data_IF_262958298417
#
_entry.id   IF_262958298417
#
_cell.length_a   1.000
_cell.length_b   1.000
_cell.length_c   1.000
_cell.angle_alpha   90.00
_cell.angle_beta   90.00
_cell.angle_gamma   90.00
#
_symmetry.space_group_name_H-M   'P 1'
#
loop_
_entity.id
_entity.type
_entity.pdbx_description
1 polymer ?
#
# COMPACT_ATOMS: atom_id res chain seq x y z
N UNK A 1 21.78 58.78 -19.62
CA UNK A 1 21.17 57.91 -20.06
C UNK A 1 21.80 56.06 -19.79
N UNK A 2 21.55 55.92 -18.86
CA UNK A 2 22.13 54.10 -18.64
C UNK A 2 20.66 53.83 -18.37
N UNK A 3 20.89 53.01 -19.86
CA UNK A 3 19.88 52.30 -20.67
C UNK A 3 19.40 50.77 -19.72
N UNK A 4 18.38 50.79 -19.00
CA UNK A 4 18.11 49.25 -18.42
C UNK A 4 17.70 48.34 -19.47
N UNK A 5 18.56 47.58 -19.29
CA UNK A 5 18.64 46.59 -19.90
C UNK A 5 17.15 45.40 -19.32
N UNK A 6 15.96 45.78 -20.09
CA UNK A 6 14.68 44.84 -20.41
C UNK A 6 15.06 43.35 -20.50
N UNK A 7 15.60 42.47 -19.54
CA UNK A 7 15.79 40.89 -19.63
C UNK A 7 14.34 40.52 -19.96
N UNK A 8 14.40 40.49 -21.60
CA UNK A 8 13.42 39.96 -22.34
C UNK A 8 13.41 38.39 -22.33
N UNK A 9 13.70 38.07 -21.63
CA UNK A 9 13.80 36.49 -21.56
C UNK A 9 13.35 35.46 -20.30
N UNK A 10 11.79 35.88 -19.61
CA UNK A 10 11.31 35.30 -19.02
C UNK A 10 10.47 34.05 -19.74
N UNK A 11 10.46 32.93 -20.05
CA UNK A 11 9.94 31.77 -20.38
C UNK A 11 9.09 31.83 -19.28
N UNK A 12 7.78 32.15 -19.09
CA UNK A 12 6.58 32.21 -18.80
C UNK A 12 5.91 31.24 -19.00
N UNK A 13 6.53 29.50 -18.20
CA UNK A 13 5.62 28.69 -18.68
C UNK A 13 4.48 28.54 -17.46
N UNK A 14 3.54 28.12 -18.03
CA UNK A 14 1.94 28.10 -17.23
C UNK A 14 1.88 27.23 -16.35
N UNK A 15 1.37 27.43 -15.10
CA UNK A 15 1.16 26.13 -13.90
C UNK A 15 0.61 25.22 -13.84
N UNK A 16 -0.15 24.65 -14.78
CA UNK A 16 -0.73 23.51 -15.87
C UNK A 16 0.02 23.03 -16.75
N UNK A 17 0.90 23.62 -17.37
CA UNK A 17 2.01 23.16 -18.08
C UNK A 17 3.46 22.48 -17.65
N UNK A 18 3.33 23.09 -16.34
CA UNK A 18 4.58 22.51 -15.24
C UNK A 18 3.80 21.35 -14.53
N UNK A 19 2.39 21.28 -13.72
CA UNK A 19 1.95 20.09 -13.19
C UNK A 19 2.04 18.94 -14.25
N UNK A 20 2.26 19.09 -15.84
CA UNK A 20 1.56 17.72 -16.74
C UNK A 20 3.39 17.21 -16.89
N UNK A 21 4.38 18.64 -16.90
CA UNK A 21 5.63 18.03 -16.50
C UNK A 21 6.04 17.13 -15.59
N UNK A 22 5.90 17.59 -14.29
CA UNK A 22 6.00 16.87 -13.32
C UNK A 22 5.12 15.59 -12.88
N UNK A 23 4.31 15.64 -13.70
CA UNK A 23 3.25 14.25 -13.42
C UNK A 23 3.99 13.07 -14.06
N UNK A 24 4.83 13.33 -14.95
CA UNK A 24 5.38 13.07 -16.43
C UNK A 24 7.02 12.03 -15.20
N UNK A 25 7.57 12.87 -14.49
CA UNK A 25 8.58 12.77 -13.49
C UNK A 25 8.79 11.39 -12.60
N UNK A 26 10.19 11.11 -12.88
CA UNK A 26 10.59 10.01 -11.60
C UNK A 26 10.01 10.56 -10.13
N UNK A 27 9.69 10.07 -9.32
CA UNK A 27 9.96 10.33 -7.82
C UNK A 27 10.87 11.01 -7.21
N UNK A 28 11.74 10.83 -7.32
CA UNK A 28 13.20 11.40 -6.97
C UNK A 28 13.48 12.66 -7.64
N UNK A 29 13.29 12.93 -8.58
CA UNK A 29 13.14 14.13 -9.31
C UNK A 29 12.50 14.99 -8.56
N UNK A 30 11.54 14.77 -8.54
CA UNK A 30 9.99 15.68 -8.10
C UNK A 30 10.46 16.09 -6.40
N UNK A 31 10.70 15.12 -5.63
CA UNK A 31 11.40 15.49 -4.52
C UNK A 31 12.24 16.37 -4.64
N UNK A 32 13.25 16.50 -5.54
CA UNK A 32 14.59 16.94 -5.29
C UNK A 32 13.55 18.90 -6.26
N UNK A 33 12.84 18.48 -7.03
CA UNK A 33 11.59 20.12 -7.20
C UNK A 33 11.04 20.53 -6.67
N UNK A 34 10.38 20.27 -5.34
CA UNK A 34 9.81 20.53 -4.59
C UNK A 34 10.87 21.37 -3.76
N UNK A 35 12.27 21.99 -3.91
CA UNK A 35 13.61 22.70 -2.74
C UNK A 35 13.91 23.45 -3.90
N UNK A 36 13.40 23.77 -5.28
CA UNK A 36 13.60 24.50 -6.02
C UNK A 36 12.96 25.82 -5.93
N UNK A 37 11.85 26.11 -5.74
CA UNK A 37 11.05 27.05 -5.94
C UNK A 37 9.94 26.83 -5.24
N UNK A 38 9.48 28.49 -4.55
CA UNK A 38 8.15 28.06 -3.74
C UNK A 38 6.78 27.62 -4.74
N UNK A 39 6.84 28.77 -5.87
CA UNK A 39 5.31 27.84 -6.87
C UNK A 39 5.76 26.60 -7.17
N UNK A 40 6.57 26.37 -7.25
CA UNK A 40 6.59 24.76 -7.88
C UNK A 40 6.69 23.57 -6.50
N UNK A 41 7.06 23.86 -5.59
CA UNK A 41 6.56 23.23 -4.19
C UNK A 41 4.88 23.76 -4.12
N UNK A 42 4.50 24.68 -4.09
CA UNK A 42 2.96 24.41 -4.27
C UNK A 42 2.28 24.14 -4.92
N UNK A 43 2.77 23.53 -6.43
CA UNK A 43 2.02 22.92 -7.49
C UNK A 43 2.24 21.48 -6.69
N UNK A 44 3.43 21.15 -6.50
CA UNK A 44 4.05 19.96 -6.32
C UNK A 44 3.32 19.58 -4.80
N UNK A 45 3.11 20.06 -4.43
CA UNK A 45 1.77 19.92 -2.56
C UNK A 45 0.65 20.15 -2.72
N UNK A 46 0.38 20.48 -3.77
CA UNK A 46 -1.43 20.84 -4.16
C UNK A 46 -2.25 19.43 -4.14
N UNK A 47 -3.37 19.48 -3.87
CA UNK A 47 -4.15 18.39 -3.80
C UNK A 47 -4.19 17.76 -4.82
N UNK A 48 -4.58 18.59 -6.16
CA UNK A 48 -4.79 18.17 -7.09
C UNK A 48 -3.31 17.60 -8.02
N UNK A 49 -2.53 18.03 -7.46
CA UNK A 49 -1.31 17.42 -8.29
C UNK A 49 -1.24 15.59 -7.44
N UNK A 50 -1.45 15.82 -6.22
CA UNK A 50 -1.26 14.72 -5.46
C UNK A 50 -2.00 13.36 -5.78
N UNK A 51 -3.73 14.03 -6.08
CA UNK A 51 -4.66 13.10 -6.37
C UNK A 51 -4.34 12.41 -7.96
N UNK A 52 -3.82 13.34 -8.80
CA UNK A 52 -4.11 13.53 -10.51
C UNK A 52 -2.20 12.21 -10.43
N UNK A 53 -1.37 12.59 -9.78
CA UNK A 53 -0.41 11.20 -9.98
C UNK A 53 -0.41 9.93 -9.25
N UNK A 54 -1.74 10.21 -7.89
CA UNK A 54 -1.84 9.03 -7.69
C UNK A 54 -2.51 7.79 -8.26
N UNK A 55 -3.13 8.82 -9.10
CA UNK A 55 -4.21 7.81 -10.04
C UNK A 55 -3.34 7.66 -11.26
N UNK A 56 -1.95 7.95 -12.05
CA UNK A 56 -1.39 7.54 -12.87
C UNK A 56 -0.37 6.13 -11.92
N UNK A 57 0.01 6.47 -10.95
CA UNK A 57 0.86 5.52 -10.18
C UNK A 57 -0.16 4.37 -9.84
N UNK A 58 -1.36 4.10 -9.93
CA UNK A 58 -2.14 2.98 -9.56
C UNK A 58 -1.76 2.39 -10.77
N UNK A 59 -1.60 2.71 -11.17
CA UNK A 59 -1.26 1.62 -12.75
C UNK A 59 -0.09 1.32 -12.98
N UNK A 60 0.91 1.67 -12.23
CA UNK A 60 2.03 0.70 -12.04
C UNK A 60 2.33 0.35 -10.88
N UNK A 61 2.48 -1.54 -11.04
CA UNK A 61 2.21 -2.43 -10.38
C UNK A 61 3.95 -2.61 -9.72
N UNK A 62 3.89 -2.16 -8.66
CA UNK A 62 4.93 -1.98 -7.28
C UNK A 62 4.25 -2.59 -6.12
N UNK A 63 5.27 -3.87 -5.87
CA UNK A 63 4.78 -4.64 -4.21
C UNK A 63 6.05 -3.95 -3.49
N UNK A 64 5.40 -3.68 -1.99
CA UNK A 64 6.17 -3.23 -0.87
C UNK A 64 6.42 -4.70 -0.16
N UNK A 65 7.74 -4.32 -0.28
CA UNK A 65 8.03 -5.96 1.09
C UNK A 65 8.93 -4.89 2.02
N UNK A 66 9.15 -5.90 2.98
CA UNK A 66 9.85 -5.51 3.95
C UNK A 66 11.33 -6.51 4.22
N UNK A 67 12.52 -5.51 4.69
CA UNK A 67 13.88 -6.70 4.77
C UNK A 67 14.14 -6.03 6.02
N UNK A 68 14.86 -6.85 6.50
CA UNK A 68 15.79 -6.55 8.01
C UNK A 68 16.98 -6.16 7.71
N UNK A 69 17.61 -5.52 7.47
CA UNK A 69 19.21 -5.47 7.57
C UNK A 69 19.81 -6.18 8.58
N UNK A 70 19.29 -7.03 9.54
CA UNK A 70 20.66 -7.24 10.79
C UNK A 70 20.57 -8.74 11.06
N UNK A 71 19.43 -9.42 10.48
CA UNK A 71 19.10 -10.83 10.51
C UNK A 71 18.57 -11.35 9.22
N UNK A 72 18.42 -10.82 8.41
CA UNK A 72 17.85 -11.18 7.03
C UNK A 72 19.08 -11.40 6.14
N UNK A 73 19.08 -12.28 5.55
CA UNK A 73 19.96 -12.06 4.22
C UNK A 73 19.14 -11.13 3.06
N UNK A 74 20.18 -10.52 2.49
CA UNK A 74 18.94 -9.49 1.65
C UNK A 74 18.04 -10.71 0.20
N UNK A 75 16.72 -10.21 0.13
CA UNK A 75 16.17 -10.91 -0.38
C UNK A 75 16.30 -11.43 -1.68
N UNK A 76 16.75 -12.28 -1.84
CA UNK A 76 17.32 -13.06 -3.57
C UNK A 76 16.15 -13.34 -4.86
N UNK A 77 16.22 -12.25 -5.55
CA UNK A 77 14.73 -13.00 -6.75
C UNK A 77 15.74 -14.31 -7.40
N UNK A 78 15.11 -15.21 -7.60
CA UNK A 78 15.90 -16.79 -7.81
C UNK A 78 16.21 -16.24 -9.78
N UNK A 79 17.22 -16.20 -10.17
CA UNK A 79 18.13 -15.74 -10.71
C UNK A 79 17.65 -16.82 -12.66
N UNK A 80 16.74 -17.64 -12.29
CA UNK A 80 16.12 -18.28 -13.12
C UNK A 80 14.67 -17.59 -13.15
N UNK A 81 14.65 -16.88 -13.49
CA UNK A 81 13.46 -16.25 -13.05
C UNK A 81 13.33 -14.96 -14.63
N UNK A 82 13.63 -15.56 -15.61
CA UNK A 82 13.69 -14.73 -16.77
C UNK A 82 12.60 -14.85 -17.40
N UNK A 83 11.31 -13.70 -16.51
CA UNK A 83 10.27 -13.77 -16.78
C UNK A 83 9.71 -12.61 -17.46
N UNK A 84 8.74 -12.19 -17.81
CA UNK A 84 7.98 -10.79 -18.50
C UNK A 84 7.63 -10.13 -17.48
N UNK A 85 7.46 -9.13 -17.26
CA UNK A 85 6.63 -7.98 -16.41
C UNK A 85 7.64 -6.85 -16.03
N UNK A 86 5.86 -5.90 -15.41
CA UNK A 86 6.63 -4.52 -15.03
C UNK A 86 6.23 -4.32 -13.79
N UNK A 87 6.72 -5.35 -12.69
CA UNK A 87 6.24 -5.48 -11.80
C UNK A 87 7.72 -5.14 -10.72
N UNK A 88 7.68 -3.56 -9.58
CA UNK A 88 9.01 -3.56 -9.58
C UNK A 88 9.00 -3.93 -7.75
N UNK A 89 9.65 -4.43 -7.03
CA UNK A 89 9.58 -4.29 -5.29
C UNK A 89 10.29 -3.12 -4.80
N UNK A 90 9.65 -2.56 -4.45
CA UNK A 90 10.27 -1.77 -3.43
C UNK A 90 10.81 -2.28 -1.93
N UNK A 91 11.68 -1.79 -1.56
CA UNK A 91 12.07 -2.69 -0.34
C UNK A 91 11.83 -1.28 1.16
N UNK A 92 11.21 -1.78 1.76
CA UNK A 92 11.09 -0.82 3.05
C UNK A 92 12.35 -1.41 4.12
N UNK A 93 13.23 -0.69 4.80
CA UNK A 93 14.11 -1.27 5.82
C UNK A 93 13.50 -0.86 7.21
N UNK A 94 13.13 -2.23 7.77
CA UNK A 94 11.97 -2.37 8.82
C UNK A 94 11.93 -3.57 9.21
N UNK A 95 12.01 -3.80 10.60
CA UNK A 95 11.38 -4.89 11.55
C UNK A 95 10.17 -5.62 11.08
N UNK A 96 10.26 -6.59 10.42
CA UNK A 96 8.55 -6.91 9.67
C UNK A 96 8.43 -7.74 10.69
N UNK A 97 8.40 -7.77 11.64
CA UNK A 97 7.56 -8.68 12.70
C UNK A 97 6.52 -8.22 13.26
N UNK A 98 6.46 -6.68 13.31
CA UNK A 98 5.34 -5.91 13.34
C UNK A 98 4.18 -5.97 12.31
N UNK A 99 2.69 -6.30 12.46
CA UNK A 99 1.09 -6.16 11.47
C UNK A 99 1.55 -4.88 11.24
N UNK A 100 2.04 -5.06 9.66
CA UNK A 100 1.89 -3.45 8.84
C UNK A 100 0.67 -3.53 8.10
N UNK A 101 -0.57 -2.33 8.54
CA UNK A 101 -1.50 -1.87 7.45
C UNK A 101 -1.12 -1.24 6.35
N UNK A 102 -1.98 -1.22 5.45
CA UNK A 102 -1.23 -0.53 3.74
C UNK A 102 -2.41 0.50 3.53
N UNK A 103 -2.57 1.19 3.40
CA UNK A 103 -3.64 2.35 2.37
C UNK A 103 -2.80 3.55 1.32
N UNK A 104 -3.22 3.38 0.11
CA UNK A 104 -2.96 4.26 -0.80
C UNK A 104 -0.80 4.16 -0.81
N UNK A 105 -0.23 3.49 -0.03
CA UNK A 105 1.28 3.49 -0.65
C UNK A 105 1.40 3.98 1.10
N UNK A 106 1.02 4.70 1.50
CA UNK A 106 1.40 4.55 3.20
C UNK A 106 1.05 2.88 4.36
N UNK A 107 1.88 3.15 5.05
CA UNK A 107 2.27 2.03 5.90
C UNK A 107 2.04 2.69 7.28
N UNK A 108 1.18 1.77 7.90
CA UNK A 108 1.20 1.91 8.99
C UNK A 108 1.59 0.55 10.17
N UNK A 109 2.63 0.90 10.74
CA UNK A 109 3.75 -0.16 11.44
C UNK A 109 2.91 -0.16 13.47
N UNK A 110 3.18 -1.09 13.73
CA UNK A 110 2.32 -0.77 15.23
C UNK A 110 3.98 -1.19 16.19
N UNK A 111 4.26 -0.48 16.84
CA UNK A 111 5.61 -0.62 17.71
C UNK A 111 4.71 -0.51 19.40
N UNK A 112 5.37 -0.99 20.13
CA UNK A 112 4.89 -0.78 21.28
C UNK A 112 4.76 0.42 22.17
N UNK A 113 3.64 0.63 22.36
CA UNK A 113 3.14 1.93 22.54
C UNK A 113 3.12 3.22 21.31
N UNK A 114 3.20 2.88 20.55
CA UNK A 114 3.26 3.71 19.14
C UNK A 114 2.08 2.96 17.91
N UNK A 115 1.39 4.40 17.45
CA UNK A 115 1.52 3.52 15.90
C UNK A 115 1.77 4.89 14.78
N UNK A 116 2.96 4.02 14.15
CA UNK A 116 3.83 4.88 13.28
C UNK A 116 3.53 4.67 11.60
N UNK A 117 2.70 6.18 11.51
CA UNK A 117 2.00 6.53 9.51
C UNK A 117 3.42 6.49 9.65
N UNK A 118 4.24 5.89 7.77
CA UNK A 118 5.04 6.20 7.22
C UNK A 118 4.97 6.37 5.69
N UNK A 119 5.06 7.16 4.98
CA UNK A 119 5.39 7.67 3.48
C UNK A 119 6.55 7.07 2.78
N UNK A 120 6.49 5.77 2.56
CA UNK A 120 8.22 5.19 1.92
C UNK A 120 8.43 5.84 0.87
N UNK A 121 7.42 6.53 0.23
CA UNK A 121 8.10 7.41 -1.14
C UNK A 121 8.41 8.90 -0.51
N UNK A 122 8.16 9.49 0.43
CA UNK A 122 8.79 10.68 0.74
C UNK A 122 9.58 10.59 2.10
N UNK A 123 9.72 9.51 2.26
CA UNK A 123 10.28 9.33 3.33
C UNK A 123 10.26 9.54 5.04
N UNK A 124 8.41 10.21 4.92
CA UNK A 124 7.96 11.17 5.94
C UNK A 124 7.37 9.85 6.90
N UNK A 125 7.43 10.17 8.01
CA UNK A 125 6.80 9.61 9.19
C UNK A 125 6.50 10.40 10.41
N UNK A 126 5.46 9.46 10.77
CA UNK A 126 4.17 10.38 12.05
C UNK A 126 4.07 9.28 12.88
N UNK A 127 4.54 9.48 14.10
CA UNK A 127 3.98 8.98 14.92
C UNK A 127 2.81 9.21 16.35
N UNK A 128 2.26 8.08 16.26
CA UNK A 128 0.96 8.72 17.39
C UNK A 128 1.10 7.33 18.62
N UNK A 129 0.51 8.38 19.85
CA UNK A 129 -0.22 7.35 21.09
C UNK A 129 -0.84 6.58 20.80
N UNK A 130 -0.90 5.46 21.23
CA UNK A 130 -2.00 4.61 21.32
C UNK A 130 -3.63 4.87 21.30
N UNK A 131 -3.79 5.70 22.47
CA UNK A 131 -4.86 6.74 23.23
C UNK A 131 -4.31 7.36 23.89
N UNK A 132 -5.48 8.43 24.70
CA UNK A 132 -5.58 9.27 26.02
C UNK A 132 -4.99 8.85 27.06
N UNK A 133 -5.57 7.07 27.56
CA UNK A 133 -4.79 6.38 28.36
C UNK A 133 -3.83 5.62 28.00
N UNK A 134 -2.68 5.83 27.92
CA UNK A 134 -1.47 4.71 27.22
C UNK A 134 -1.35 3.92 28.07
N UNK A 135 -2.31 2.22 28.51
CA UNK A 135 -1.53 1.94 29.51
C UNK A 135 -0.25 1.07 29.35
N UNK A 136 0.65 1.43 30.21
CA UNK A 136 2.19 1.07 30.07
C UNK A 136 1.86 -0.65 30.49
N UNK A 137 2.28 -1.57 29.29
CA UNK A 137 3.29 -2.58 30.06
C UNK A 137 2.67 -3.91 29.37
N UNK A 138 1.45 -3.39 28.47
CA UNK A 138 1.04 -4.69 27.94
C UNK A 138 0.54 -4.53 26.18
N UNK A 139 1.30 -5.48 25.44
CA UNK A 139 1.18 -5.69 23.98
C UNK A 139 -0.01 -6.39 23.78
N UNK A 140 -0.84 -6.86 22.78
CA UNK A 140 -1.13 -7.92 22.37
C UNK A 140 -2.63 -7.74 21.78
N UNK A 141 -3.87 -7.15 22.37
CA UNK A 141 -4.84 -7.32 22.20
C UNK A 141 -5.97 -6.54 21.39
N UNK A 142 -5.58 -5.64 20.57
CA UNK A 142 -5.69 -4.93 19.45
C UNK A 142 -6.03 -5.16 18.08
N UNK A 143 -7.47 -5.20 17.88
CA UNK A 143 -7.88 -5.01 16.55
C UNK A 143 -7.85 -3.66 15.83
N UNK A 144 -7.01 -3.90 14.80
CA UNK A 144 -6.44 -2.21 14.07
C UNK A 144 -6.92 -2.27 12.99
N UNK A 145 -7.01 -1.12 12.43
CA UNK A 145 -7.73 -0.93 11.16
C UNK A 145 -6.65 0.51 10.12
N UNK A 146 -6.57 0.57 9.22
CA UNK A 146 -5.89 1.66 8.75
C UNK A 146 -6.63 1.84 7.50
N UNK A 147 -6.76 2.95 7.20
CA UNK A 147 -7.36 3.53 5.87
C UNK A 147 -8.14 5.11 5.60
N UNK A 148 -8.30 5.16 4.43
CA UNK A 148 -8.72 6.73 3.97
C UNK A 148 -10.18 6.50 3.57
N UNK A 149 -10.48 7.90 4.77
CA UNK A 149 -11.80 7.88 3.90
C UNK A 149 -12.16 9.03 2.69
N UNK A 150 -12.70 8.12 1.63
CA UNK A 150 -12.69 8.28 0.40
C UNK A 150 -13.50 9.92 0.31
N UNK A 151 -14.51 10.38 0.94
CA UNK A 151 -15.02 11.33 0.69
C UNK A 151 -14.14 12.84 0.97
N UNK A 152 -13.44 13.03 2.28
CA UNK A 152 -13.19 13.87 2.57
C UNK A 152 -11.25 13.69 2.48
N UNK A 153 -11.05 12.42 2.33
CA UNK A 153 -9.66 12.23 1.60
C UNK A 153 -8.46 11.54 2.88
N UNK A 154 -9.48 12.29 4.16
CA UNK A 154 -8.29 12.11 5.47
C UNK A 154 -7.95 10.49 5.77
N UNK A 155 -6.55 10.76 6.14
CA UNK A 155 -6.27 9.24 6.65
C UNK A 155 -6.74 8.75 8.50
N UNK A 156 -7.29 7.75 8.63
CA UNK A 156 -7.66 7.36 10.04
C UNK A 156 -7.39 5.65 10.29
N UNK A 157 -6.73 5.77 11.69
CA UNK A 157 -6.46 4.66 12.18
C UNK A 157 -7.40 4.62 13.44
N UNK A 158 -8.10 2.61 12.99
CA UNK A 158 -9.02 2.35 14.19
C UNK A 158 -8.54 1.55 15.39
N UNK A 159 -8.46 1.63 16.08
CA UNK A 159 -8.10 0.53 17.20
C UNK A 159 -9.54 0.23 18.36
N UNK A 160 -9.60 -1.02 18.57
CA UNK A 160 -10.22 -2.13 19.20
C UNK A 160 -9.51 -2.41 20.63
N UNK A 161 -9.86 -2.15 22.13
CA UNK A 161 -9.16 -2.63 22.76
C UNK A 161 -10.12 -3.56 23.65
N UNK A 162 -9.59 -4.59 23.84
CA UNK A 162 -10.74 -5.95 24.07
C UNK A 162 -10.04 -5.89 26.30
N UNK A 163 -9.88 -5.19 26.58
CA UNK A 163 -9.93 -4.95 27.91
C UNK A 163 -11.41 -4.38 28.75
N UNK A 164 -11.58 -4.96 29.85
CA UNK A 164 -12.83 -4.30 30.79
C UNK A 164 -13.71 -3.72 30.60
N UNK A 165 -14.09 -2.74 29.39
CA UNK A 165 -14.81 -1.66 28.66
C UNK A 165 -14.50 -1.83 27.51
N UNK A 166 -14.61 -2.72 26.04
CA UNK A 166 -14.56 -2.21 25.41
C UNK A 166 -14.05 -0.62 24.45
N UNK A 167 -13.34 0.08 24.69
CA UNK A 167 -13.30 0.95 23.75
C UNK A 167 -12.59 0.97 22.60
N UNK A 168 -13.54 1.77 21.76
CA UNK A 168 -13.01 1.76 19.98
C UNK A 168 -12.90 3.18 20.00
N UNK A 169 -11.57 3.31 19.54
CA UNK A 169 -11.02 4.71 19.06
C UNK A 169 -10.82 4.39 17.56
N UNK A 170 -10.98 6.11 17.00
CA UNK A 170 -10.52 6.07 15.84
C UNK A 170 -9.72 7.62 16.05
N UNK A 171 -8.65 7.55 15.48
CA UNK A 171 -7.78 8.76 15.14
C UNK A 171 -7.39 9.45 13.48
N UNK A 172 -7.93 10.49 13.78
CA UNK A 172 -7.50 11.05 12.45
C UNK A 172 -6.13 11.56 12.42
N UNK A 173 -5.48 11.38 11.09
CA UNK A 173 -3.98 11.38 11.28
C UNK A 173 -3.87 12.54 10.98
N UNK A 174 -4.14 13.51 10.36
CA UNK A 174 -3.90 14.97 10.65
C UNK A 174 -3.98 15.98 11.04
N UNK A 175 -5.03 15.32 12.17
CA UNK A 175 -4.78 16.62 13.60
C UNK A 175 -4.47 15.57 14.55
N UNK A 176 -4.27 14.04 14.65
CA UNK A 176 -3.44 13.61 15.35
C UNK A 176 -4.52 13.51 16.40
N UNK A 177 -6.03 13.23 16.68
CA UNK A 177 -6.60 13.08 17.87
C UNK A 177 -7.50 12.24 17.67
N UNK A 178 -7.64 11.84 18.74
CA UNK A 178 -8.68 10.01 18.82
C UNK A 178 -9.74 10.87 19.49
N UNK A 179 -10.68 10.57 18.76
CA UNK A 179 -12.23 10.28 18.73
C UNK A 179 -12.95 9.02 19.36
N UNK A 180 -14.31 8.83 19.99
CA UNK A 180 -14.50 7.89 20.35
C UNK A 180 -15.17 6.94 19.52
N UNK A 181 -15.74 5.96 18.66
CA UNK A 181 -16.26 5.17 17.74
C UNK A 181 -17.53 4.55 19.23
N UNK A 182 -18.48 4.15 17.87
CA UNK A 182 -19.53 3.44 18.60
C UNK A 182 -19.07 1.63 18.68
N UNK A 183 -19.57 1.03 19.82
CA UNK A 183 -19.51 -0.37 19.44
C UNK A 183 -19.73 -1.02 18.03
N UNK A 184 -19.11 -1.93 17.81
CA UNK A 184 -19.78 -2.54 16.65
C UNK A 184 -20.60 -3.84 17.12
N UNK A 185 -21.49 -4.21 16.09
CA UNK A 185 -22.44 -5.42 16.60
C UNK A 185 -22.12 -6.68 16.91
N UNK A 186 -21.03 -6.99 16.60
CA UNK A 186 -20.34 -8.09 17.11
C UNK A 186 -18.62 -7.94 17.46
N UNK A 187 -18.37 -8.72 18.31
CA UNK A 187 -17.31 -8.75 19.03
C UNK A 187 -16.25 -9.40 18.04
N UNK A 188 -14.86 -9.26 17.62
CA UNK A 188 -13.73 -10.09 17.21
C UNK A 188 -12.80 -10.57 18.27
N UNK A 189 -12.05 -11.63 17.33
CA UNK A 189 -10.64 -12.02 18.09
C UNK A 189 -10.11 -11.04 17.73
N UNK A 190 -9.54 -10.98 18.91
CA UNK A 190 -7.92 -10.36 18.68
C UNK A 190 -6.47 -10.61 17.57
N UNK A 191 -5.59 -9.89 17.53
CA UNK A 191 -5.04 -10.07 16.02
C UNK A 191 -5.46 -10.22 15.09
N UNK A 192 -6.88 -10.09 14.64
CA UNK A 192 -7.22 -10.62 13.12
C UNK A 192 -6.52 -9.42 12.41
N UNK A 193 -6.58 -9.60 10.73
CA UNK A 193 -5.93 -9.26 9.91
C UNK A 193 -7.24 -8.26 9.51
N UNK A 194 -6.73 -6.73 8.85
CA UNK A 194 -7.74 -5.91 8.52
C UNK A 194 -7.28 -5.50 6.80
N UNK A 195 -8.42 -5.60 5.95
CA UNK A 195 -7.61 -4.84 4.81
C UNK A 195 -8.81 -3.65 4.52
N UNK A 196 -8.03 -2.27 3.67
CA UNK A 196 -9.31 -1.19 3.53
C UNK A 196 -9.49 -1.55 1.80
N UNK A 197 -10.56 -1.55 1.63
CA UNK A 197 -11.21 -1.01 0.41
C UNK A 197 -12.52 -0.31 0.02
N UNK A 198 -12.13 0.61 -0.61
CA UNK A 198 -13.11 1.68 -1.28
C UNK A 198 -13.78 2.46 -0.37
N UNK A 199 -13.04 2.91 1.04
CA UNK A 199 -13.54 3.79 1.89
C UNK A 199 -14.08 3.25 3.09
N UNK A 200 -13.77 1.59 2.85
CA UNK A 200 -14.33 0.91 4.85
C UNK A 200 -13.13 -0.16 4.59
N UNK A 201 -12.87 -0.38 6.17
CA UNK A 201 -11.87 -1.25 6.31
C UNK A 201 -12.68 -2.36 6.80
N UNK A 202 -12.03 -3.57 6.62
CA UNK A 202 -12.87 -4.99 6.48
C UNK A 202 -11.79 -6.39 7.35
N UNK A 203 -12.46 -6.80 8.13
CA UNK A 203 -12.22 -7.82 9.24
C UNK A 203 -13.12 -9.08 9.19
N UNK A 204 -11.94 -10.19 8.93
CA UNK A 204 -12.93 -11.42 8.85
C UNK A 204 -13.42 -11.96 10.10
N UNK A 205 -14.21 -12.24 10.47
CA UNK A 205 -14.71 -12.89 12.09
C UNK A 205 -15.02 -13.82 11.68
N UNK A 206 -14.70 -15.06 12.64
CA UNK A 206 -14.62 -16.38 12.72
C UNK A 206 -15.23 -16.89 14.14
N UNK A 207 -16.62 -17.15 14.13
CA UNK A 207 -17.03 -17.56 15.02
C UNK A 207 -17.90 -18.41 15.10
N UNK A 208 -19.27 -18.45 15.63
CA UNK A 208 -20.15 -19.66 14.93
C UNK A 208 -21.12 -19.46 13.52
N UNK A 209 -20.98 -18.26 13.00
CA UNK A 209 -21.01 -17.66 11.65
C UNK A 209 -20.15 -17.00 11.46
N UNK A 210 -19.20 -17.00 10.06
CA UNK A 210 -18.41 -16.22 9.04
C UNK A 210 -19.10 -15.12 8.81
N UNK A 211 -18.67 -14.19 9.19
CA UNK A 211 -19.36 -12.87 8.82
C UNK A 211 -17.59 -11.94 8.46
N UNK A 212 -17.95 -10.85 7.36
CA UNK A 212 -17.21 -10.33 7.26
C UNK A 212 -17.54 -8.75 8.03
N UNK A 213 -17.05 -8.15 9.16
CA UNK A 213 -17.41 -6.92 9.77
C UNK A 213 -16.94 -6.04 8.89
N UNK A 214 -17.07 -4.76 8.50
CA UNK A 214 -16.69 -3.53 7.62
C UNK A 214 -17.19 -2.46 8.76
N UNK A 215 -16.28 -1.34 8.28
CA UNK A 215 -16.36 0.19 9.05
C UNK A 215 -16.34 0.76 8.02
N UNK A 216 -17.70 1.92 7.29
CA UNK A 216 -17.25 3.12 7.00
C UNK A 216 -16.70 3.93 7.55
N UNK A 217 -15.38 4.15 7.02
CA UNK A 217 -14.78 5.50 7.64
C UNK A 217 -15.26 7.11 7.39
N UNK A 218 -16.14 6.81 6.42
CA UNK A 218 -17.17 8.26 6.28
C UNK A 218 -18.31 8.49 7.28
N UNK A 219 -18.82 7.25 7.21
CA UNK A 219 -19.81 7.50 8.02
C UNK A 219 -19.83 6.79 9.46
N UNK A 220 -18.63 6.34 9.80
CA UNK A 220 -18.32 6.20 11.47
C UNK A 220 -19.62 5.34 11.43
N UNK A 221 -19.90 3.81 10.93
CA UNK A 221 -20.70 3.26 10.68
C UNK A 221 -20.27 1.83 10.81
N UNK A 222 -20.57 0.67 11.37
CA UNK A 222 -20.64 -0.54 11.00
C UNK A 222 -21.70 -1.23 10.39
N UNK A 223 -21.01 -2.77 9.61
CA UNK A 223 -22.26 -3.36 8.60
C UNK A 223 -21.50 -4.82 8.61
N UNK A 224 -22.38 -5.55 8.71
CA UNK A 224 -22.13 -6.95 8.15
C UNK A 224 -22.00 -7.79 6.71
N UNK A 225 -20.95 -8.44 6.21
CA UNK A 225 -21.78 -9.39 5.45
C UNK A 225 -21.58 -10.51 5.96
N UNK A 226 -22.75 -10.95 5.27
CA UNK A 226 -23.33 -12.56 6.21
C UNK A 226 -23.18 -13.64 4.72
N UNK A 227 -23.70 -13.08 3.46
CA UNK A 227 -23.52 -14.29 2.15
C UNK A 227 -22.08 -14.62 1.97
N UNK A 228 -21.50 -15.44 2.58
CA UNK A 228 -19.75 -15.71 2.13
C UNK A 228 -19.83 -16.46 1.02
N UNK A 229 -19.42 -16.46 0.11
CA UNK A 229 -19.38 -17.63 -1.37
C UNK A 229 -18.61 -18.86 -1.11
N UNK A 230 -18.34 -19.42 0.49
CA UNK A 230 -18.29 -20.69 0.89
C UNK A 230 -18.21 -21.81 2.03
N UNK A 231 -18.89 -22.67 1.74
CA UNK A 231 -19.34 -23.45 3.10
C UNK A 231 -18.58 -23.71 3.99
N UNK A 232 -17.31 -23.75 3.95
CA UNK A 232 -16.33 -23.93 4.26
C UNK A 232 -14.93 -22.73 4.06
N UNK A 233 -15.69 -21.52 4.92
CA UNK A 233 -14.03 -20.55 5.26
C UNK A 233 -13.93 -20.89 6.69
N UNK A 234 -12.35 -20.67 6.79
CA UNK A 234 -11.62 -21.05 8.11
C UNK A 234 -10.66 -19.82 8.34
N UNK A 235 -10.06 -20.94 9.25
CA UNK A 235 -8.89 -19.85 10.33
C UNK A 235 -8.09 -19.49 9.23
N UNK A 236 -7.96 -20.25 8.43
CA UNK A 236 -6.52 -19.78 7.37
C UNK A 236 -7.06 -19.12 5.97
N UNK A 237 -8.42 -18.43 5.79
CA UNK A 237 -9.10 -17.28 4.81
C UNK A 237 -7.96 -16.83 5.12
N UNK A 238 -7.66 -15.19 4.06
CA UNK A 238 -7.17 -14.62 4.15
C UNK A 238 -8.01 -13.52 3.03
N UNK A 239 -8.03 -11.83 4.34
CA UNK A 239 -8.55 -11.04 3.00
C UNK A 239 -7.45 -10.23 2.43
N UNK A 240 -7.53 -9.71 1.15
CA UNK A 240 -7.12 -8.92 0.94
C UNK A 240 -7.80 -7.85 0.00
N UNK A 241 -7.05 -6.78 -0.59
CA UNK A 241 -7.39 -5.87 -1.57
C UNK A 241 -6.78 -6.28 -2.47
N UNK A 242 -7.60 -7.10 -3.62
CA UNK A 242 -7.38 -6.90 -4.79
C UNK A 242 -7.66 -6.32 -6.36
N UNK A 243 -7.15 -5.32 -6.75
CA UNK A 243 -7.61 -4.53 -7.64
C UNK A 243 -8.64 -3.22 -7.52
N UNK A 244 -8.36 -2.88 -5.86
CA UNK A 244 -9.54 -1.84 -5.53
C UNK A 244 -10.58 -2.72 -5.00
N UNK A 245 -10.97 -4.52 -4.99
CA UNK A 245 -12.20 -5.02 -4.74
C UNK A 245 -11.53 -6.30 -3.69
N UNK A 246 -12.60 -5.78 -2.68
CA UNK A 246 -12.56 -7.41 -1.49
C UNK A 246 -12.19 -8.42 -2.04
N UNK A 247 -11.20 -9.14 -1.74
CA UNK A 247 -11.04 -10.63 -2.34
C UNK A 247 -10.80 -11.71 -0.97
N UNK A 248 -11.34 -12.54 -0.92
CA UNK A 248 -10.99 -14.03 0.02
C UNK A 248 -9.91 -14.62 -0.74
N UNK A 249 -8.85 -15.07 0.28
CA UNK A 249 -8.00 -16.48 -0.47
C UNK A 249 -8.03 -17.22 0.19
N UNK A 250 -8.58 -18.51 0.24
CA UNK A 250 -8.36 -19.87 0.13
C UNK A 250 -8.17 -20.76 -0.06
N UNK A 251 -7.05 -21.84 0.81
CA UNK A 251 -6.62 -22.83 0.31
C UNK A 251 -7.81 -24.34 0.59
N UNK A 252 -8.11 -25.10 -0.44
CA UNK A 252 -8.62 -26.14 -0.56
C UNK A 252 -8.03 -27.64 -1.24
N UNK A 253 -8.32 -28.44 -0.13
CA UNK A 253 -7.80 -29.60 -0.53
C UNK A 253 -8.39 -30.86 -0.87
N UNK A 254 -8.18 -31.20 -2.38
CA UNK A 254 -9.08 -31.96 -3.29
C UNK A 254 -8.16 -33.41 -3.26
N UNK A 255 -8.57 -34.45 -2.76
CA UNK A 255 -7.36 -35.85 -2.71
C UNK A 255 -6.08 -35.06 -2.28
N UNK A 256 -4.88 -35.25 -3.04
CA UNK A 256 -3.52 -34.98 -2.94
C UNK A 256 -3.16 -33.99 -3.26
N UNK A 257 -4.05 -33.11 -4.06
CA UNK A 257 -4.06 -31.73 -4.87
C UNK A 257 -4.48 -30.26 -3.44
N UNK A 258 -3.45 -29.30 -3.41
CA UNK A 258 -4.01 -27.85 -3.05
C UNK A 258 -3.82 -27.16 -3.87
N UNK A 259 -5.46 -26.31 -4.16
CA UNK A 259 -5.77 -25.24 -4.63
C UNK A 259 -6.11 -24.27 -4.23
N UNK A 260 -5.27 -23.07 -4.42
CA UNK A 260 -6.05 -21.45 -4.22
C UNK A 260 -7.10 -21.38 -4.80
N UNK A 261 -8.19 -20.99 -4.14
CA UNK A 261 -8.93 -20.32 -4.57
C UNK A 261 -9.15 -18.62 -4.46
N UNK A 262 -9.94 -17.82 -4.96
CA UNK A 262 -9.77 -16.51 -4.47
C UNK A 262 -10.98 -16.23 -5.17
N UNK A 263 -11.75 -15.81 -4.55
CA UNK A 263 -13.19 -14.89 -4.47
C UNK A 263 -13.16 -13.57 -4.33
N UNK A 264 -13.18 -12.93 -5.47
CA UNK A 264 -13.72 -11.09 -5.28
C UNK A 264 -15.49 -10.80 -4.92
N UNK A 265 -15.16 -9.79 -3.85
CA UNK A 265 -16.39 -8.99 -4.07
C UNK A 265 -17.15 -8.11 -4.56
N UNK A 266 -18.35 -8.44 -5.41
CA UNK A 266 -18.63 -7.28 -6.15
C UNK A 266 -19.69 -6.22 -5.58
N UNK A 267 -19.60 -4.74 -5.63
CA UNK A 267 -20.67 -4.30 -5.00
C UNK A 267 -21.58 -3.92 -6.05
N UNK A 268 -23.07 -3.81 -5.99
CA UNK A 268 -23.88 -3.47 -6.73
C UNK A 268 -25.09 -2.47 -6.40
N UNK A 269 -24.77 -1.52 -6.11
CA UNK A 269 -25.14 -0.18 -5.65
C UNK A 269 -26.76 -0.16 -6.42
N UNK A 270 -27.89 -0.37 -5.93
CA UNK A 270 -29.23 0.06 -6.88
C UNK A 270 -29.99 1.31 -6.07
N UNK A 271 -30.21 2.34 -5.74
CA UNK A 271 -30.90 3.04 -5.35
C UNK A 271 -29.92 3.07 -3.44
N UNK A 272 -30.78 2.90 -2.45
CA UNK A 272 -30.45 2.75 -1.40
C UNK A 272 -29.99 1.50 -1.01
N UNK A 273 -29.93 0.13 -1.84
CA UNK A 273 -29.42 -1.53 -1.50
C UNK A 273 -27.92 -1.07 -1.69
N UNK A 274 -27.57 -2.20 -0.60
CA UNK A 274 -26.39 -2.47 -1.58
C UNK A 274 -26.45 -3.96 -1.98
N UNK A 275 -26.03 -4.35 -2.63
CA UNK A 275 -26.02 -5.82 -2.73
C UNK A 275 -24.63 -6.67 -3.15
N UNK A 276 -24.34 -7.39 -2.13
CA UNK A 276 -23.35 -7.93 -2.11
C UNK A 276 -22.99 -9.40 -3.30
N UNK A 277 -22.27 -9.48 -4.00
CA UNK A 277 -22.09 -10.94 -4.58
C UNK A 277 -20.71 -11.24 -5.31
N UNK A 278 -20.71 -12.03 -4.98
CA UNK A 278 -18.92 -12.83 -5.21
C UNK A 278 -18.99 -13.95 -6.46
N UNK A 279 -17.93 -13.35 -6.89
CA UNK A 279 -16.82 -14.46 -7.97
C UNK A 279 -16.24 -15.29 -7.89
N UNK A 280 -15.93 -16.03 -8.15
CA UNK A 280 -14.56 -16.36 -8.29
C UNK A 280 -14.10 -16.24 -9.42
N UNK A 281 -12.43 -15.54 -8.72
CA UNK A 281 -11.91 -14.78 -9.72
C UNK A 281 -10.63 -15.83 -10.45
N UNK A 282 -9.66 -16.87 -9.31
CA UNK A 282 -9.14 -17.99 -9.66
C UNK A 282 -9.59 -19.09 -8.52
N UNK A 283 -8.99 -19.85 -9.55
CA UNK A 283 -8.52 -21.42 -8.97
C UNK A 283 -7.31 -21.87 -9.58
N UNK A 284 -6.14 -22.22 -8.68
CA UNK A 284 -4.54 -22.30 -9.24
C UNK A 284 -4.38 -23.76 -8.59
N UNK A 285 -4.10 -24.63 -9.17
CA UNK A 285 -3.38 -25.84 -9.09
C UNK A 285 -2.06 -25.30 -8.10
N UNK A 286 -1.82 -26.08 -7.06
CA UNK A 286 -0.43 -26.20 -5.97
C UNK A 286 0.41 -27.11 -6.20
N UNK A 287 -0.06 -27.89 -7.39
CA UNK A 287 0.69 -29.40 -7.67
C UNK A 287 1.93 -29.34 -7.47
N UNK A 288 2.93 -30.29 -6.90
CA UNK A 288 3.72 -31.11 -7.06
C UNK A 288 5.11 -29.60 -6.89
N UNK A 289 4.87 -28.14 -6.89
CA UNK A 289 6.15 -27.43 -7.41
C UNK A 289 6.06 -26.28 -5.77
N UNK A 290 5.19 -26.78 -5.14
CA UNK A 290 4.86 -25.83 -3.97
C UNK A 290 5.12 -25.89 -2.69
N UNK A 291 5.04 -27.41 -2.54
CA UNK A 291 4.56 -28.34 -1.92
C UNK A 291 5.54 -29.81 -1.29
N UNK A 292 6.77 -29.56 -0.85
CA UNK A 292 7.48 -30.32 -0.23
C UNK A 292 7.37 -29.82 1.59
N UNK A 293 6.29 -30.05 2.02
CA UNK A 293 5.79 -29.91 3.68
C UNK A 293 5.10 -31.14 4.31
N UNK A 294 4.91 -31.25 5.37
CA UNK A 294 4.36 -32.40 6.41
C UNK A 294 2.75 -31.70 6.10
N UNK A 295 1.33 -32.89 6.11
CA UNK A 295 0.20 -32.60 5.91
C UNK A 295 -0.08 -31.58 7.21
N UNK A 296 0.25 -31.49 8.39
CA UNK A 296 -0.08 -31.00 9.13
C UNK A 296 0.45 -29.52 9.83
N UNK A 297 0.71 -28.52 9.11
CA UNK A 297 1.33 -27.29 8.65
C UNK A 297 0.02 -25.93 8.01
N UNK A 298 -0.70 -25.42 9.44
CA UNK A 298 -1.29 -24.68 8.75
C UNK A 298 -1.25 -23.60 7.35
N UNK A 299 -1.72 -23.54 6.22
CA UNK A 299 -1.17 -22.37 4.91
C UNK A 299 -2.00 -21.58 4.69
N UNK A 300 -1.53 -20.60 4.23
CA UNK A 300 -2.32 -19.76 3.89
C UNK A 300 -1.69 -18.60 2.67
N UNK A 301 -2.43 -17.83 1.40
CA UNK A 301 -1.87 -17.55 0.84
C UNK A 301 -2.57 -16.38 0.55
N UNK A 302 -1.49 -15.17 0.56
CA UNK A 302 -2.46 -13.93 -0.02
C UNK A 302 -2.15 -13.46 -1.36
N UNK A 303 -3.05 -12.98 -2.16
CA UNK A 303 -3.02 -12.29 -3.26
C UNK A 303 -2.37 -10.73 -2.88
N UNK A 304 -2.14 -10.24 -3.97
CA UNK A 304 -0.83 -9.18 -3.94
C UNK A 304 -1.39 -8.16 -5.00
N UNK A 305 -1.56 -8.77 -6.59
CA UNK A 305 -1.30 -8.09 -7.18
C UNK A 305 -2.00 -8.60 -8.46
N UNK A 306 -2.51 -8.22 -9.59
CA UNK A 306 -2.79 -8.75 -10.87
C UNK A 306 -1.97 -8.01 -12.20
N UNK A 307 -1.65 -8.59 -13.40
CA UNK A 307 -1.05 -8.00 -14.35
C UNK A 307 -2.00 -7.79 -15.50
N UNK A 308 -1.67 -7.05 -16.35
CA UNK A 308 -2.47 -6.60 -17.18
C UNK A 308 -3.66 -7.80 -18.21
N UNK A 309 -2.45 -8.30 -18.39
CA UNK A 309 -2.44 -10.25 -18.58
C UNK A 309 -3.52 -11.12 -17.99
N UNK A 310 -3.60 -10.75 -16.47
CA UNK A 310 -4.31 -11.68 -15.55
C UNK A 310 -3.58 -11.95 -14.73
N UNK A 311 -2.17 -11.99 -14.76
CA UNK A 311 -1.31 -13.01 -14.02
C UNK A 311 -1.54 -12.70 -12.88
N UNK A 312 -1.41 -13.43 -11.82
CA UNK A 312 -1.56 -13.24 -10.55
C UNK A 312 0.03 -13.55 -9.85
N UNK A 313 0.27 -12.19 -8.83
CA UNK A 313 1.41 -12.51 -8.08
C UNK A 313 0.79 -12.66 -6.56
N UNK A 314 1.36 -13.52 -5.88
CA UNK A 314 0.44 -14.14 -4.46
C UNK A 314 1.79 -14.72 -3.76
N UNK A 315 1.82 -14.72 -2.00
CA UNK A 315 3.00 -14.99 -1.62
C UNK A 315 2.24 -16.20 -0.21
N UNK A 316 2.77 -16.62 0.37
CA UNK A 316 2.24 -17.52 1.35
C UNK A 316 3.19 -17.06 2.59
N UNK A 317 2.50 -18.03 3.86
CA UNK A 317 3.02 -17.84 5.09
C UNK A 317 4.57 -18.09 5.35
N UNK A 318 5.29 -18.79 4.46
CA UNK A 318 6.51 -19.31 4.99
C UNK A 318 7.41 -18.36 4.43
N UNK A 319 7.14 -16.58 3.57
CA UNK A 319 7.49 -15.88 3.15
C UNK A 319 8.11 -16.35 1.42
N UNK A 320 7.52 -17.17 0.26
CA UNK A 320 7.71 -17.58 -1.25
C UNK A 320 6.87 -16.33 -1.54
N UNK A 321 7.32 -16.03 -2.63
CA UNK A 321 6.50 -15.57 -3.68
C UNK A 321 5.95 -16.04 -4.97
N UNK A 322 4.95 -16.40 -5.03
CA UNK A 322 4.61 -16.87 -6.22
C UNK A 322 4.12 -15.58 -7.26
N UNK A 323 4.29 -15.97 -8.54
CA UNK A 323 3.72 -15.68 -9.89
C UNK A 323 2.61 -16.48 -10.88
N UNK A 324 1.52 -16.76 -10.89
CA UNK A 324 0.22 -17.25 -11.14
C UNK A 324 0.36 -16.65 -13.20
N UNK A 325 0.88 -17.74 -14.10
CA UNK A 325 0.38 -16.99 -15.26
C UNK A 325 -0.87 -17.71 -15.56
N UNK A 326 -2.07 -16.89 -16.10
CA UNK A 326 -3.26 -17.52 -16.49
C UNK A 326 -3.31 -17.97 -17.84
N UNK A 327 -2.76 -17.29 -18.88
CA UNK A 327 -2.17 -17.78 -19.88
C UNK A 327 -1.80 -19.49 -20.33
N UNK A 328 -1.09 -19.82 -19.61
CA UNK A 328 -0.27 -20.95 -19.50
C UNK A 328 -0.61 -22.11 -18.32
N UNK A 329 -1.62 -21.35 -16.88
CA UNK A 329 -2.08 -22.39 -16.21
C UNK A 329 -0.72 -22.41 -15.50
N UNK A 330 0.63 -21.63 -15.47
CA UNK A 330 1.85 -22.11 -14.94
C UNK A 330 1.57 -21.58 -13.11
N UNK A 331 2.15 -21.64 -12.16
CA UNK A 331 2.69 -21.30 -11.19
C UNK A 331 4.32 -21.37 -11.15
N UNK A 332 5.08 -20.14 -10.39
CA UNK A 332 5.96 -20.38 -10.52
C UNK A 332 6.83 -19.40 -9.49
N UNK A 333 7.74 -20.09 -8.52
CA UNK A 333 8.52 -19.45 -6.89
C UNK A 333 9.30 -18.11 -7.92
N UNK A 334 9.32 -17.08 -7.68
CA UNK A 334 9.72 -15.99 -7.83
C UNK A 334 10.81 -15.48 -6.67
N UNK A 335 11.00 -15.98 -5.28
CA UNK A 335 11.63 -15.68 -4.16
C UNK A 335 11.15 -16.77 -3.10
N UNK A 336 11.96 -17.41 -2.59
CA UNK A 336 12.08 -18.48 -1.16
C UNK A 336 11.76 -17.54 0.31
N UNK A 337 12.46 -16.40 0.53
CA UNK A 337 12.48 -15.37 1.32
C UNK A 337 12.25 -13.98 0.76
N UNK A 338 10.99 -13.76 0.94
CA UNK A 338 10.19 -12.29 1.16
C UNK A 338 9.65 -12.17 1.77
N UNK A 339 9.45 -10.77 2.58
CA UNK A 339 8.32 -10.19 3.49
C UNK A 339 7.38 -9.54 2.78
N UNK A 340 6.59 -9.79 1.80
CA UNK A 340 5.38 -9.06 1.58
C UNK A 340 4.44 -7.94 2.47
N UNK A 341 4.49 -7.37 2.40
CA UNK A 341 3.51 -6.11 3.06
C UNK A 341 2.09 -6.50 2.36
N UNK A 342 2.51 -5.70 0.98
CA UNK A 342 1.12 -5.37 0.18
C UNK A 342 1.45 -5.02 -1.38
N UNK A 343 0.74 -4.53 -1.99
CA UNK A 343 0.49 -3.84 -3.51
C UNK A 343 1.05 -2.17 -2.88
N UNK A 344 1.83 -2.06 -3.94
CA UNK A 344 2.18 -0.36 -3.21
C UNK A 344 2.13 0.81 -4.55
N UNK A 345 1.54 1.92 -4.13
CA UNK A 345 1.35 3.12 -4.82
C UNK A 345 2.20 4.44 -4.47
N UNK A 346 2.97 4.46 -5.26
CA UNK A 346 3.97 5.97 -5.04
C UNK A 346 2.72 6.61 -5.29
N UNK A 347 2.96 7.64 -3.86
CA UNK A 347 2.53 9.06 -3.41
C UNK A 347 3.02 10.23 -2.76
N UNK A 348 2.45 10.93 -2.98
CA UNK A 348 3.11 12.42 -2.14
C UNK A 348 2.22 13.02 -1.26
N UNK A 349 1.37 12.04 -0.52
CA UNK A 349 1.06 12.93 0.44
C UNK A 349 1.61 13.34 1.57
N UNK A 350 1.40 14.08 2.40
CA UNK A 350 1.95 14.81 3.10
C UNK A 350 2.05 14.17 4.75
N UNK A 351 3.10 13.89 5.35
CA UNK A 351 2.75 13.70 6.61
C UNK A 351 3.42 14.92 7.60
N UNK A 352 3.11 15.66 7.88
CA UNK A 352 3.92 17.03 8.46
C UNK A 352 4.43 16.75 9.63
N UNK A 353 5.53 16.93 9.82
CA UNK A 353 5.69 16.47 11.23
C UNK A 353 5.64 17.27 12.10
N UNK A 354 5.73 16.31 13.27
CA UNK A 354 5.61 16.97 15.15
C UNK A 354 6.91 16.47 15.35
N UNK A 355 7.92 17.47 15.75
CA UNK A 355 9.19 16.43 16.40
C UNK A 355 9.16 16.29 17.95
N UNK A 356 8.51 14.75 18.12
CA UNK A 356 8.49 13.96 19.08
C UNK A 356 9.32 12.74 18.86
N UNK A 357 10.49 12.59 19.06
CA UNK A 357 11.34 11.07 19.23
C UNK A 357 11.55 10.67 18.17
N UNK A 358 13.16 11.17 17.83
CA UNK A 358 13.81 10.31 17.14
C UNK A 358 14.53 8.72 17.57
N UNK A 359 14.43 8.04 16.32
CA UNK A 359 15.14 6.69 16.49
C UNK A 359 13.78 5.75 15.89
N UNK A 360 13.62 5.44 15.07
CA UNK A 360 13.19 4.60 13.92
C UNK A 360 14.05 5.08 12.28
N UNK A 361 15.23 4.73 12.19
CA UNK A 361 15.39 4.51 11.02
C UNK A 361 14.93 3.89 9.73
N UNK A 362 14.02 4.26 9.31
CA UNK A 362 13.18 3.38 7.92
C UNK A 362 13.71 4.15 6.78
N UNK A 363 14.46 3.52 5.80
CA UNK A 363 14.83 3.77 4.86
C UNK A 363 14.50 2.68 3.33
N UNK A 364 14.54 3.30 2.20
CA UNK A 364 13.84 2.57 1.20
C UNK A 364 14.87 2.18 -0.15
N UNK A 365 14.50 1.03 -0.70
CA UNK A 365 15.54 0.62 -2.01
C UNK A 365 14.64 0.02 -3.05
N UNK A 366 15.01 0.29 -4.07
CA UNK A 366 13.91 -0.27 -5.43
C UNK A 366 14.96 -1.54 -6.19
N UNK A 367 14.03 -2.38 -6.47
CA UNK A 367 14.51 -3.37 -7.83
C UNK A 367 13.13 -3.83 -8.32
N UNK A 368 13.54 -3.96 -9.63
CA UNK A 368 12.60 -4.66 -10.65
C UNK A 368 12.80 -6.21 -10.59
N UNK A 369 11.59 -6.41 -10.35
CA UNK A 369 11.25 -8.30 -11.05
C UNK A 369 12.12 -8.87 -11.93
N UNK A 370 11.59 -7.84 -13.10
CA UNK A 370 11.73 -8.41 -14.35
C UNK A 370 12.53 -7.25 -15.29
N UNK A 371 13.97 -7.92 -16.11
CA UNK A 371 14.01 -6.74 -17.27
C UNK A 371 12.94 -6.17 -18.20
N UNK A 372 13.15 -5.06 -18.33
CA UNK A 372 12.44 -4.12 -19.32
C UNK A 372 13.16 -4.57 -20.64
N UNK A 373 12.47 -5.42 -21.19
CA UNK A 373 12.25 -5.27 -22.93
C UNK A 373 12.36 -4.14 -23.59
N UNK A 374 13.84 -3.55 -24.10
CA UNK A 374 14.04 -2.45 -24.03
C UNK A 374 13.15 -1.24 -25.32
N UNK A 375 11.96 -0.92 -24.66
CA UNK A 375 11.11 -0.08 -24.87
C UNK A 375 12.25 1.65 -25.03
N UNK A 376 12.62 1.69 -26.57
CA UNK A 376 12.95 2.95 -27.30
C UNK A 376 13.05 3.91 -26.36
N UNK A 377 11.35 4.48 -26.36
CA UNK A 377 10.70 5.14 -25.50
C UNK A 377 11.45 5.70 -23.74
N UNK A 378 11.70 4.79 -23.32
CA UNK A 378 12.09 4.71 -22.44
C UNK A 378 13.16 5.24 -21.43
N UNK A 379 14.58 5.08 -22.96
CA UNK A 379 16.13 5.88 -22.94
C UNK A 379 15.80 6.48 -23.01
N UNK A 380 14.67 7.34 -24.55
CA UNK A 380 14.58 8.63 -24.86
C UNK A 380 14.33 10.04 -23.28
N UNK A 381 13.13 8.98 -22.41
CA UNK A 381 12.88 9.60 -21.47
C UNK A 381 13.75 9.96 -20.36
N UNK A 382 14.14 8.95 -19.78
CA UNK A 382 15.47 9.07 -18.95
C UNK A 382 16.69 9.98 -19.49
N UNK A 383 16.90 9.85 -20.61
CA UNK A 383 17.58 10.68 -21.12
C UNK A 383 17.40 12.15 -21.20
N UNK A 384 15.88 12.71 -21.68
CA UNK A 384 15.03 13.90 -21.73
C UNK A 384 15.21 14.07 -20.00
N UNK A 385 14.72 13.27 -19.32
CA UNK A 385 15.03 13.98 -17.91
C UNK A 385 16.16 14.42 -16.87
N UNK A 386 17.17 13.57 -17.50
CA UNK A 386 18.55 13.86 -17.18
C UNK A 386 19.25 15.43 -17.35
N UNK A 387 18.33 15.76 -18.85
CA UNK A 387 18.87 16.67 -19.45
C UNK A 387 17.91 17.88 -18.54
N UNK A 388 16.55 17.53 -18.75
CA UNK A 388 15.90 18.61 -17.76
C UNK A 388 16.34 18.42 -16.25
N UNK A 389 16.36 17.81 -15.93
CA UNK A 389 16.95 18.08 -14.80
C UNK A 389 18.23 18.70 -14.33
N UNK A 390 19.67 18.62 -15.33
CA UNK A 390 20.45 19.75 -15.47
C UNK A 390 20.04 20.59 -16.03
N UNK A 391 19.33 21.13 -16.78
CA UNK A 391 18.89 22.24 -17.58
C UNK A 391 18.55 23.28 -16.22
N UNK A 392 16.98 22.52 -15.54
CA UNK A 392 16.63 23.19 -14.89
C UNK A 392 17.37 23.22 -13.42
N UNK A 393 17.99 23.09 -12.76
CA UNK A 393 18.95 23.01 -11.75
C UNK A 393 20.15 24.34 -12.37
N UNK A 394 20.27 24.17 -13.84
CA UNK A 394 21.52 25.32 -14.65
C UNK A 394 20.88 26.43 -14.09
N UNK A 395 19.34 26.36 -14.17
CA UNK A 395 18.73 27.99 -14.32
C UNK A 395 17.95 28.06 -13.57
N UNK A 396 18.14 27.45 -12.25
CA UNK A 396 17.65 27.53 -10.67
C UNK A 396 18.87 28.12 -10.49
N UNK A 397 20.49 27.89 -10.55
CA UNK A 397 21.53 28.03 -10.15
C UNK A 397 22.08 29.40 -10.94
N UNK A 398 21.72 29.94 -12.04
CA UNK A 398 21.49 31.16 -12.78
C UNK A 398 20.71 32.20 -12.22
N UNK A 399 19.35 31.74 -12.10
CA UNK A 399 18.51 32.71 -11.25
C UNK A 399 18.78 33.73 -9.95
N UNK A 400 19.28 32.41 -8.98
CA UNK A 400 19.86 32.77 -7.73
C UNK A 400 21.27 33.58 -7.41
N UNK A 401 21.97 33.20 -9.09
CA UNK A 401 23.23 34.11 -9.25
C UNK A 401 22.82 35.77 -9.84
N UNK A 402 21.87 35.59 -10.11
CA UNK A 402 20.90 36.80 -10.96
C UNK A 402 20.48 37.91 -9.97
N UNK A 403 19.81 37.64 -8.63
CA UNK A 403 18.98 37.96 -7.63
C UNK A 403 17.63 38.66 -8.22
N UNK A 404 17.10 37.85 -8.93
CA UNK A 404 15.77 37.68 -8.88
C UNK A 404 14.78 36.60 -8.20
N UNK A 405 14.22 36.96 -7.20
CA UNK A 405 13.30 36.27 -6.79
C UNK A 405 12.06 36.99 -6.36
#
# INVERSE_FOLDING_TARGET
>A
MEEERKNTNSIYIFPELLEEIFLGLPLKSILKFKTVSNQWRSILESKLFVERRRTLQKNRRKILAAYNCNYCRRPSIHPESRFEGDEEIVYLHCDAAQPSMTCDGLVCITEPGWFNVLNPSTGQLRRFPPGPDPVKGTQGNWLLGFGRDKVTGRYKIVRLCFRDFYEFGILDIETGEWSKLRTPPHIMLPGSKSVYVNGSIYWLQISASYIILALDLHKESYYGIHHLPATWVTQETQLANLEDRLAMAMTTKVGPEWILEIWSMDIEEKGWSKNYSWSKTYSISLAHRVVVSWPWQKRWFTPVSVSKQGNLVFYDNHKRLFKYYSGTDETRCLSSNICVISSYVENLVPLPLKPSHTDSKFSTSSCRLFPTRGSWKFKILRRNVSILNVLFTSAYYLSRRLGVT
#
